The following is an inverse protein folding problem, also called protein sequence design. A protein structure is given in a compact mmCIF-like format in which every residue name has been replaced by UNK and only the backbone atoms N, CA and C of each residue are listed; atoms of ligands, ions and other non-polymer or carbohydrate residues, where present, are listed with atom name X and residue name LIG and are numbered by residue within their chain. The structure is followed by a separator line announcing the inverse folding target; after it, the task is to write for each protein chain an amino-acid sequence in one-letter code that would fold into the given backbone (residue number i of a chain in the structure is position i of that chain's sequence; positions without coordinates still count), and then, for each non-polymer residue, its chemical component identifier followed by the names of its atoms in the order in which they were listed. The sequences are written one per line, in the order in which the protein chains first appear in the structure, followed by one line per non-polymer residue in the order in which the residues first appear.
data_IF_850595609335
#
_entry.id   IF_850595609335
#
_cell.length_a   1.000
_cell.length_b   1.000
_cell.length_c   1.000
_cell.angle_alpha   90.00
_cell.angle_beta   90.00
_cell.angle_gamma   90.00
#
_symmetry.space_group_name_H-M   'P 1'
#
loop_
_entity.id
_entity.type
_entity.pdbx_description
1 polymer ?
#
# COMPACT_ATOMS: atom_id res chain seq x y z
N UNK A 1 0.74 6.26 -13.90
CA UNK A 1 1.51 7.71 -14.78
C UNK A 1 1.25 9.10 -14.65
N UNK A 2 0.44 8.69 -13.40
CA UNK A 2 0.41 9.93 -12.41
C UNK A 2 1.53 10.87 -12.06
N UNK A 3 2.38 10.07 -11.60
CA UNK A 3 3.59 11.26 -11.53
C UNK A 3 3.89 12.17 -12.30
N UNK A 4 3.81 12.29 -13.47
CA UNK A 4 3.86 13.22 -14.38
C UNK A 4 3.08 14.86 -14.73
N UNK A 5 2.23 14.28 -13.62
CA UNK A 5 1.55 16.09 -13.45
C UNK A 5 1.33 16.40 -12.20
N UNK A 6 1.14 15.01 -11.30
CA UNK A 6 1.06 15.20 -9.92
C UNK A 6 2.00 13.88 -8.89
N UNK A 7 1.86 14.78 -7.95
CA UNK A 7 3.00 13.69 -7.18
C UNK A 7 2.14 12.73 -6.36
N UNK A 8 3.00 11.64 -5.65
CA UNK A 8 2.19 10.51 -5.28
C UNK A 8 1.52 11.30 -4.08
N UNK A 9 1.92 11.77 -2.98
CA UNK A 9 1.84 12.91 -1.87
C UNK A 9 0.62 13.53 -2.16
N UNK A 10 0.48 14.41 -3.11
CA UNK A 10 -0.98 15.31 -3.44
C UNK A 10 -1.86 14.57 -4.06
N UNK A 11 -1.43 13.34 -4.61
CA UNK A 11 -2.70 12.36 -5.07
C UNK A 11 -3.67 11.77 -3.77
N UNK A 12 -2.86 11.85 -2.73
CA UNK A 12 -3.45 10.86 -1.40
C UNK A 12 -3.95 12.23 -0.95
N UNK A 13 -2.83 13.08 -1.00
CA UNK A 13 -3.97 14.46 -0.06
C UNK A 13 -5.35 14.39 -0.85
N UNK A 14 -5.60 14.84 -1.76
CA UNK A 14 -7.04 14.68 -2.43
C UNK A 14 -7.83 13.84 -2.16
N UNK A 15 -7.45 12.58 -1.86
CA UNK A 15 -7.95 11.73 -1.77
C UNK A 15 -8.88 11.47 -0.13
N UNK A 16 -7.56 11.90 0.45
CA UNK A 16 -8.08 12.52 2.05
C UNK A 16 -9.11 13.34 2.30
N UNK A 17 -8.90 14.18 1.30
CA UNK A 17 -9.74 15.57 1.19
C UNK A 17 -11.40 15.04 0.98
N UNK A 18 -11.60 14.34 -0.47
CA UNK A 18 -12.34 13.34 -0.90
C UNK A 18 -13.23 12.48 0.38
N UNK A 19 -12.24 11.77 0.93
CA UNK A 19 -12.74 10.93 2.04
C UNK A 19 -13.50 11.51 3.22
N UNK A 20 -12.89 12.83 3.75
CA UNK A 20 -13.86 13.92 4.67
C UNK A 20 -14.91 14.35 3.99
N UNK A 21 -15.20 14.67 2.47
CA UNK A 21 -16.45 15.13 2.05
C UNK A 21 -17.67 14.20 2.36
N UNK A 22 -16.83 13.03 1.47
CA UNK A 22 -17.84 11.52 1.93
C UNK A 22 -18.67 11.37 3.09
N UNK A 23 -17.51 11.69 4.31
CA UNK A 23 -17.87 11.21 5.74
C UNK A 23 -18.91 12.25 5.81
N UNK A 24 -19.22 13.34 5.47
CA UNK A 24 -19.27 14.59 5.81
C UNK A 24 -21.16 14.75 4.97
N UNK A 25 -21.07 13.90 3.48
CA UNK A 25 -22.14 13.88 3.32
C UNK A 25 -22.46 12.09 3.52
N UNK A 26 -22.28 11.37 4.52
CA UNK A 26 -22.30 10.71 5.14
C UNK A 26 -22.61 9.32 3.73
N UNK A 27 -21.63 9.30 2.75
CA UNK A 27 -21.85 8.90 2.09
C UNK A 27 -21.18 7.52 1.99
N UNK A 28 -21.12 6.17 3.10
CA UNK A 28 -20.54 5.25 2.88
C UNK A 28 -19.83 4.28 2.08
N UNK A 29 -20.49 4.21 0.83
CA UNK A 29 -20.17 3.82 -0.40
C UNK A 29 -18.96 4.35 -0.76
N UNK A 30 -18.66 5.74 -0.79
CA UNK A 30 -17.51 6.87 -1.48
C UNK A 30 -16.36 6.46 -0.10
N UNK A 31 -16.84 6.46 0.85
CA UNK A 31 -16.08 6.35 1.81
C UNK A 31 -15.09 4.84 1.48
N UNK A 32 -15.72 3.68 1.45
CA UNK A 32 -15.32 2.30 1.10
C UNK A 32 -14.74 2.71 0.01
N UNK A 33 -14.83 3.20 -1.58
CA UNK A 33 -14.19 2.93 -2.53
C UNK A 33 -13.09 3.60 -2.92
N UNK A 34 -13.40 4.89 -1.51
CA UNK A 34 -11.44 5.81 -1.63
C UNK A 34 -11.04 4.46 -0.63
N UNK A 35 -11.37 3.82 -0.05
CA UNK A 35 -10.41 3.27 0.59
C UNK A 35 -9.87 1.84 0.06
N UNK A 36 -10.57 1.34 -0.38
CA UNK A 36 -10.00 0.38 -1.48
C UNK A 36 -9.14 0.98 -2.72
N UNK A 37 -9.32 1.90 -3.16
CA UNK A 37 -8.48 2.98 -3.83
C UNK A 37 -7.24 2.73 -3.47
N UNK A 38 -7.05 3.14 -2.43
CA UNK A 38 -6.04 3.57 -1.53
C UNK A 38 -4.78 2.12 -1.67
N UNK A 39 -5.56 1.00 -1.17
CA UNK A 39 -5.66 -0.63 -0.16
C UNK A 39 -4.47 -1.15 -1.62
N UNK A 40 -5.19 -0.66 -2.58
CA UNK A 40 -4.38 -0.71 -4.20
C UNK A 40 -3.84 -0.04 -4.38
N UNK A 41 -3.31 1.27 -4.28
CA UNK A 41 -2.73 1.98 -4.69
C UNK A 41 -0.94 1.62 -3.66
N UNK A 42 -1.06 1.79 -2.29
CA UNK A 42 -0.40 0.73 -1.62
C UNK A 42 0.37 -0.56 -1.98
N UNK A 43 -0.77 -1.56 -2.37
CA UNK A 43 -0.07 -2.90 -2.61
C UNK A 43 0.45 -2.64 -4.33
N UNK A 44 0.10 -1.94 -5.19
CA UNK A 44 1.03 -1.69 -6.53
C UNK A 44 1.92 -0.93 -6.18
N UNK A 45 2.39 0.06 -5.40
CA UNK A 45 3.17 1.29 -5.30
C UNK A 45 4.01 0.85 -4.12
N UNK A 46 4.11 0.08 -3.37
CA UNK A 46 4.67 -0.13 -1.91
C UNK A 46 6.09 0.54 -1.94
N UNK A 47 7.03 0.25 -2.72
CA UNK A 47 8.33 0.80 -3.34
C UNK A 47 8.08 2.24 -3.34
N UNK A 48 7.35 3.14 -3.50
CA UNK A 48 7.05 4.43 -3.54
C UNK A 48 6.48 4.83 -2.52
N UNK A 49 5.91 4.00 -1.68
CA UNK A 49 5.45 4.62 -0.15
C UNK A 49 6.94 4.44 0.81
N UNK A 50 7.65 3.17 0.17
CA UNK A 50 8.71 3.13 1.14
C UNK A 50 9.62 4.32 0.88
N UNK A 51 9.80 4.96 -0.35
CA UNK A 51 11.22 5.70 -0.84
C UNK A 51 10.51 7.58 -0.09
N UNK A 52 9.04 7.81 -0.10
CA UNK A 52 8.84 9.00 -0.15
C UNK A 52 8.39 9.30 1.48
N UNK A 53 9.63 10.13 2.25
CA UNK A 53 8.49 10.33 3.24
C UNK A 53 7.57 11.33 3.37
N UNK A 54 7.04 11.98 2.68
CA UNK A 54 6.33 13.19 2.57
C UNK A 54 4.75 12.35 2.16
N UNK A 55 4.88 10.70 0.83
CA UNK A 55 3.79 10.24 0.95
C UNK A 55 3.71 9.43 2.39
N UNK A 56 4.42 8.81 2.84
CA UNK A 56 4.52 8.16 4.25
C UNK A 56 3.81 8.83 5.30
N UNK A 57 4.26 9.52 6.00
CA UNK A 57 3.29 10.76 6.41
C UNK A 57 1.91 10.93 6.43
N UNK A 58 1.81 11.35 5.16
CA UNK A 58 0.31 11.42 4.68
C UNK A 58 -0.11 10.34 4.53
N UNK A 59 0.14 8.89 4.71
CA UNK A 59 -0.45 8.00 4.73
C UNK A 59 -1.07 7.37 6.05
N UNK A 60 0.00 7.89 7.18
CA UNK A 60 -0.04 7.57 8.70
C UNK A 60 -1.38 8.36 8.89
N UNK A 61 -1.07 9.60 8.00
CA UNK A 61 -2.64 10.70 8.79
C UNK A 61 -3.53 9.77 8.24
N UNK A 62 -3.73 9.27 7.18
CA UNK A 62 -5.02 9.32 6.52
C UNK A 62 -5.30 7.97 7.79
N UNK A 63 -4.76 7.12 8.06
CA UNK A 63 -4.82 6.01 8.83
C UNK A 63 -5.03 6.12 10.42
N UNK A 64 -4.83 7.16 10.92
CA UNK A 64 -5.22 8.07 11.86
C UNK A 64 -6.74 8.38 11.95
N UNK A 65 -6.72 9.36 10.63
CA UNK A 65 -8.29 9.78 10.61
C UNK A 65 -9.23 8.58 10.32
N UNK A 66 -8.89 7.90 9.74
CA UNK A 66 -10.34 6.70 9.61
C UNK A 66 -10.28 5.90 11.25
N UNK A 67 -9.21 5.78 11.82
CA UNK A 67 -9.66 5.36 12.89
C UNK A 67 -10.08 6.43 13.72
N UNK A 68 -10.08 7.65 13.60
CA UNK A 68 -10.68 8.15 14.51
C UNK A 68 -12.01 8.53 14.06
N UNK A 69 -12.73 8.42 12.69
CA UNK A 69 -13.99 9.35 12.40
C UNK A 69 -14.35 7.82 11.60
N UNK A 70 -13.73 7.13 11.14
CA UNK A 70 -14.46 6.23 10.21
C UNK A 70 -14.98 4.46 10.80
N UNK A 71 -15.82 4.17 10.13
CA UNK A 71 -16.53 2.50 10.31
C UNK A 71 -15.00 1.53 10.46
N UNK A 72 -15.31 0.89 11.17
CA UNK A 72 -14.31 -0.71 11.80
C UNK A 72 -13.90 -0.72 9.90
N UNK A 73 -14.38 -1.40 9.36
CA UNK A 73 -14.96 -1.81 7.90
C UNK A 73 -13.31 -1.06 7.04
N UNK A 74 -13.40 0.09 6.98
CA UNK A 74 -12.34 1.25 6.56
C UNK A 74 -11.17 1.04 7.18
N UNK A 75 -11.33 1.03 8.73
CA UNK A 75 -10.02 0.94 9.04
C UNK A 75 -9.07 -0.37 8.64
N UNK A 76 -9.83 -1.35 8.62
CA UNK A 76 -9.38 -3.07 8.26
C UNK A 76 -9.20 -2.79 6.94
N UNK A 77 -9.22 -2.24 5.71
CA UNK A 77 -8.94 -2.08 4.89
C UNK A 77 -7.87 -0.87 4.26
N UNK A 78 -7.54 0.06 4.84
CA UNK A 78 -6.06 0.55 5.42
C UNK A 78 -5.25 0.41 6.34
N UNK A 79 -5.37 -0.85 7.12
CA UNK A 79 -4.94 -1.54 7.56
C UNK A 79 -3.75 -2.10 6.57
N UNK A 80 -2.28 -1.66 6.64
CA UNK A 80 -1.32 -2.38 5.34
C UNK A 80 -0.08 -2.84 6.48
N UNK A 81 -0.29 -3.46 7.77
CA UNK A 81 0.77 -4.08 8.14
C UNK A 81 0.60 -5.27 7.62
N UNK A 82 -0.42 -5.98 7.63
CA UNK A 82 -0.35 -7.37 6.72
C UNK A 82 0.85 -7.42 4.83
N UNK A 83 0.77 -6.28 4.55
CA UNK A 83 1.48 -5.77 3.10
C UNK A 83 3.01 -5.78 3.30
N UNK A 84 3.37 -5.76 4.78
CA UNK A 84 4.58 -5.62 4.88
C UNK A 84 5.43 -7.10 5.32
N UNK A 85 4.28 -7.81 5.81
CA UNK A 85 4.56 -9.52 6.17
C UNK A 85 4.54 -9.68 4.67
N UNK A 86 3.35 -9.81 3.61
CA UNK A 86 3.46 -10.40 2.54
C UNK A 86 5.11 -9.98 1.42
N UNK A 87 5.23 -8.65 1.74
CA UNK A 87 6.47 -8.84 0.61
C UNK A 87 7.95 -8.99 1.05
N UNK A 88 7.90 -9.40 2.63
CA UNK A 88 9.07 -9.83 3.23
C UNK A 88 9.07 -11.17 2.56
N UNK A 89 8.05 -12.26 2.87
CA UNK A 89 7.54 -13.06 2.43
C UNK A 89 8.05 -13.56 0.67
N UNK A 90 7.39 -12.45 -0.17
CA UNK A 90 8.07 -12.61 -1.43
C UNK A 90 9.30 -12.37 -1.42
N UNK A 91 10.03 -11.52 -0.98
CA UNK A 91 11.61 -11.78 -0.94
C UNK A 91 12.22 -13.15 -1.07
N UNK A 92 12.10 -13.69 0.74
CA UNK A 92 12.83 -14.70 1.21
C UNK A 92 12.45 -15.58 -0.10
N UNK A 93 10.93 -16.14 -0.64
CA UNK A 93 10.57 -16.96 -1.85
C UNK A 93 11.47 -17.36 -2.99
N UNK A 94 11.33 -14.97 -3.05
CA UNK A 94 12.43 -15.14 -4.54
C UNK A 94 13.88 -15.50 -4.21
N UNK A 95 14.64 -15.55 -2.70
CA UNK A 95 16.01 -15.58 -2.55
C UNK A 95 16.29 -17.33 -2.52
N UNK A 96 14.90 -17.74 -2.31
CA UNK A 96 15.37 -19.33 -1.91
C UNK A 96 15.65 -19.77 -3.43
N UNK A 97 14.33 -19.33 -4.20
CA UNK A 97 14.48 -19.84 -5.82
C UNK A 97 15.70 -19.41 -6.45
N UNK A 98 16.54 -18.04 -6.03
CA UNK A 98 17.58 -17.85 -6.41
C UNK A 98 18.63 -18.82 -6.58
N UNK A 99 18.86 -19.14 -5.16
CA UNK A 99 19.68 -19.59 -4.62
C UNK A 99 19.90 -21.28 -5.11
N UNK A 100 18.60 -21.68 -5.09
CA UNK A 100 18.25 -23.40 -5.65
C UNK A 100 18.64 -23.61 -7.09
N UNK A 101 18.58 -22.56 -8.01
CA UNK A 101 19.46 -22.41 -9.13
C UNK A 101 20.67 -22.45 -9.37
N UNK A 102 21.33 -22.04 -8.50
CA UNK A 102 22.81 -21.94 -8.62
C UNK A 102 23.27 -23.59 -8.27
N UNK A 103 23.21 -24.77 -7.67
CA UNK A 103 23.02 -25.93 -6.89
C UNK A 103 22.80 -26.81 -7.94
N UNK A 104 22.76 -26.90 -8.91
CA UNK A 104 22.60 -28.00 -10.31
C UNK A 104 23.48 -27.53 -11.75
N UNK A 105 24.99 -27.12 -11.33
CA UNK A 105 25.50 -27.80 -12.61
C UNK A 105 27.04 -28.08 -12.01
N UNK A 106 26.83 -29.34 -11.29
CA UNK A 106 28.37 -29.90 -10.79
C UNK A 106 27.95 -31.08 -10.29
N UNK A 107 27.86 -32.22 -10.87
CA UNK A 107 28.41 -33.37 -10.91
C UNK A 107 28.23 -33.90 -11.96
N UNK A 108 29.43 -33.86 -13.03
CA UNK A 108 30.08 -35.22 -13.47
C UNK A 108 31.00 -34.90 -13.59
N UNK A 109 31.89 -36.36 -13.86
CA UNK A 109 32.90 -36.89 -14.18
C UNK A 109 33.73 -37.09 -12.59
N UNK A 110 33.54 -38.38 -11.91
CA UNK A 110 34.81 -39.52 -11.99
C UNK A 110 34.23 -40.47 -11.90
#
# INVERSE_FOLDING_TARGET
MHRLIISSTEMLRKLIDLYLDALGNHSSLLCYKICHLVRYCIREFWVVFKTDFNLTNAMEEFQELVRVNGKELHCRLIDVSQIDAQEWCRKIAQQIKSNSSKKRKSVATL
#
